data_IF_630712398471
#
_entry.id   IF_630712398471
#
_cell.length_a   1.000
_cell.length_b   1.000
_cell.length_c   1.000
_cell.angle_alpha   90.00
_cell.angle_beta   90.00
_cell.angle_gamma   90.00
#
_symmetry.space_group_name_H-M   'P 1'
#
loop_
_entity.id
_entity.type
_entity.pdbx_description
1 polymer ?
#
# COMPACT_ATOMS: atom_id res chain seq x y z
N UNK A 1 8.52 13.39 27.28
CA UNK A 1 7.67 14.39 27.11
C UNK A 1 7.48 14.59 25.65
N UNK A 2 6.82 14.83 24.47
CA UNK A 2 6.35 14.90 23.69
C UNK A 2 6.32 16.47 23.41
N UNK A 3 7.00 16.25 21.32
CA UNK A 3 6.53 17.98 21.07
C UNK A 3 5.87 18.19 20.59
N UNK A 4 4.32 18.96 20.68
CA UNK A 4 3.58 18.74 19.82
C UNK A 4 2.86 20.20 19.01
N UNK A 5 2.67 19.96 18.10
CA UNK A 5 2.18 21.18 16.95
C UNK A 5 0.41 21.21 17.00
N UNK A 6 -0.19 22.58 17.31
CA UNK A 6 -1.71 22.47 17.08
C UNK A 6 -2.50 22.94 16.37
N UNK A 7 -3.03 22.87 15.45
CA UNK A 7 -4.25 23.35 14.49
C UNK A 7 -4.49 25.18 15.50
N UNK A 8 -5.42 25.55 14.43
CA UNK A 8 -5.74 26.92 15.15
C UNK A 8 -7.43 26.75 16.12
N UNK A 9 -8.04 25.08 15.58
CA UNK A 9 -8.99 24.95 16.36
C UNK A 9 -8.56 23.82 17.83
N UNK A 10 -7.33 23.75 18.53
CA UNK A 10 -6.72 23.11 19.38
C UNK A 10 -6.52 21.71 19.26
N UNK A 11 -6.43 20.76 17.56
CA UNK A 11 -6.13 20.08 17.33
C UNK A 11 -4.95 19.73 17.01
N UNK A 12 -4.23 18.80 17.68
CA UNK A 12 -3.02 17.85 17.64
C UNK A 12 -2.59 17.34 15.66
N UNK A 13 -2.02 18.39 14.81
CA UNK A 13 -1.02 17.78 13.47
C UNK A 13 -0.34 17.53 13.53
N UNK A 14 0.49 17.58 14.76
CA UNK A 14 2.08 16.53 15.06
C UNK A 14 2.74 16.45 16.19
N UNK A 15 2.96 15.46 16.57
CA UNK A 15 3.74 14.58 17.63
C UNK A 15 4.84 14.15 17.21
N UNK A 16 5.68 14.47 17.99
CA UNK A 16 7.57 14.45 17.88
C UNK A 16 8.56 13.90 19.12
N UNK A 17 8.89 12.91 19.13
CA UNK A 17 10.21 12.94 20.59
C UNK A 17 11.39 13.81 20.18
N UNK A 18 11.34 14.77 19.10
CA UNK A 18 12.01 15.51 19.07
C UNK A 18 11.36 17.29 19.12
N UNK A 19 12.17 18.14 19.55
CA UNK A 19 11.56 19.75 18.61
C UNK A 19 12.03 19.57 17.78
N UNK A 20 11.03 20.66 17.15
CA UNK A 20 11.30 20.94 15.96
C UNK A 20 10.59 22.55 15.74
N UNK A 21 10.85 23.40 14.50
CA UNK A 21 10.66 24.72 14.56
C UNK A 21 9.31 24.94 14.64
N UNK A 22 8.07 24.07 14.18
CA UNK A 22 6.79 24.40 14.59
C UNK A 22 6.07 23.78 15.75
N UNK A 23 6.31 23.48 16.66
CA UNK A 23 5.54 22.77 17.96
C UNK A 23 5.15 24.16 18.78
N UNK A 24 4.51 23.62 19.60
CA UNK A 24 3.35 24.76 19.94
C UNK A 24 3.68 24.52 21.46
N UNK A 25 3.62 23.58 21.89
CA UNK A 25 3.89 22.71 23.28
C UNK A 25 4.32 21.55 23.50
N UNK A 26 4.94 20.96 24.95
CA UNK A 26 5.43 19.35 25.38
C UNK A 26 4.29 19.44 26.20
N UNK A 27 3.94 17.87 25.72
CA UNK A 27 3.83 17.14 26.86
C UNK A 27 4.02 15.82 27.11
N UNK A 28 3.49 15.75 28.41
CA UNK A 28 4.12 13.98 28.87
C UNK A 28 3.37 13.09 28.21
N UNK A 29 3.91 11.94 28.02
CA UNK A 29 3.59 10.54 27.25
C UNK A 29 2.64 9.98 27.70
N UNK A 30 1.63 10.18 29.05
CA UNK A 30 0.69 10.09 29.78
C UNK A 30 -0.40 10.96 29.66
N UNK A 31 -0.08 12.01 28.68
CA UNK A 31 -1.03 13.00 28.67
C UNK A 31 -2.40 12.11 27.46
N UNK A 32 -3.31 12.84 27.45
CA UNK A 32 -4.63 11.95 26.79
C UNK A 32 -4.47 12.61 25.30
N UNK A 33 -4.14 13.29 25.41
CA UNK A 33 -4.39 13.94 23.84
C UNK A 33 -3.16 13.17 23.27
N UNK A 34 -1.99 12.77 23.79
CA UNK A 34 -0.77 11.73 23.36
C UNK A 34 -1.19 10.42 23.36
N UNK A 35 -2.00 10.11 23.88
CA UNK A 35 -2.58 8.25 24.48
C UNK A 35 -3.39 8.38 23.14
N UNK A 36 -4.40 9.45 22.73
CA UNK A 36 -5.05 9.14 21.87
C UNK A 36 -4.53 9.40 20.15
N UNK A 37 -3.57 10.32 20.06
CA UNK A 37 -2.72 10.53 18.98
C UNK A 37 -1.84 8.86 18.38
N UNK A 38 -1.67 8.41 19.17
CA UNK A 38 -0.96 7.25 19.14
C UNK A 38 -1.83 5.67 18.77
N UNK A 39 -2.80 6.28 19.96
CA UNK A 39 -4.04 4.89 19.13
C UNK A 39 -4.59 5.15 17.67
N UNK A 40 -5.02 6.34 17.25
CA UNK A 40 -5.46 6.94 16.18
C UNK A 40 -4.39 6.52 15.27
N UNK A 41 -3.26 6.57 15.14
CA UNK A 41 -2.34 6.58 14.15
C UNK A 41 -1.67 5.03 13.86
N UNK A 42 -2.22 4.41 15.18
CA UNK A 42 -1.71 2.68 15.05
C UNK A 42 -3.16 2.33 14.71
N UNK A 43 -3.91 2.67 13.96
CA UNK A 43 -5.65 2.31 13.99
C UNK A 43 -5.36 2.63 12.06
N UNK A 44 -4.87 3.97 11.87
CA UNK A 44 -4.22 4.08 10.35
C UNK A 44 -3.37 3.06 9.52
N UNK A 45 -2.22 3.29 10.67
CA UNK A 45 -1.23 2.45 10.42
C UNK A 45 -1.44 0.47 10.04
N UNK A 46 -2.30 0.07 11.09
CA UNK A 46 -3.15 -0.87 10.71
C UNK A 46 -3.87 -1.10 9.49
N UNK A 47 -5.06 -0.33 9.36
CA UNK A 47 -5.46 0.02 7.90
C UNK A 47 -4.55 -0.30 6.59
N UNK A 48 -3.70 0.69 7.05
CA UNK A 48 -2.82 0.86 5.51
C UNK A 48 -1.91 -0.63 5.79
N UNK A 49 -1.54 -1.05 6.78
CA UNK A 49 -0.85 -2.49 6.78
C UNK A 49 -1.81 -3.46 6.26
N UNK A 50 -3.07 -3.21 6.14
CA UNK A 50 -4.30 -4.39 5.83
C UNK A 50 -4.06 -4.08 4.87
N UNK A 51 -4.56 -3.00 4.01
CA UNK A 51 -4.46 -2.70 2.33
C UNK A 51 -3.62 -3.08 1.80
N UNK A 52 -2.04 -2.83 2.13
CA UNK A 52 -0.74 -3.50 1.57
C UNK A 52 -1.20 -4.66 1.35
N UNK A 53 -1.61 -5.38 2.56
CA UNK A 53 -1.41 -6.72 2.58
C UNK A 53 -2.58 -7.64 1.79
N UNK A 54 -3.56 -6.85 1.48
CA UNK A 54 -4.48 -7.01 0.48
C UNK A 54 -3.72 -6.96 -0.80
N UNK A 55 -3.44 -5.77 -1.58
CA UNK A 55 -2.45 -5.77 -2.54
C UNK A 55 -1.38 -6.84 -2.83
N UNK A 56 -0.70 -7.12 -1.83
CA UNK A 56 0.04 -8.72 -1.83
C UNK A 56 -0.12 -9.65 -2.42
N UNK A 57 -1.45 -10.01 -1.22
CA UNK A 57 -2.16 -11.19 -1.82
C UNK A 57 -3.20 -11.14 -2.99
N UNK A 58 -3.38 -9.88 -3.33
CA UNK A 58 -4.09 -10.40 -5.24
C UNK A 58 -3.41 -11.09 -5.89
N UNK A 59 -1.78 -10.76 -6.27
CA UNK A 59 -0.55 -10.92 -7.04
C UNK A 59 -0.47 -12.34 -6.51
N UNK A 60 -0.68 -13.21 -5.15
CA UNK A 60 -0.81 -14.76 -5.41
C UNK A 60 -1.71 -15.02 -5.65
N UNK A 61 -3.48 -14.64 -5.42
CA UNK A 61 -3.87 -15.27 -5.69
C UNK A 61 -3.95 -15.23 -7.37
N UNK A 62 -3.87 -14.33 -8.06
CA UNK A 62 -3.27 -14.33 -9.40
C UNK A 62 -2.50 -15.66 -9.95
N UNK A 63 -1.38 -15.64 -9.54
CA UNK A 63 -0.42 -16.73 -9.60
C UNK A 63 -1.23 -17.95 -9.69
N UNK A 64 -1.37 -17.95 -8.10
CA UNK A 64 -2.68 -19.49 -7.80
C UNK A 64 -4.04 -19.72 -8.87
N UNK A 65 -4.40 -18.55 -9.52
CA UNK A 65 -5.35 -19.22 -10.44
C UNK A 65 -4.50 -19.52 -11.74
N UNK A 66 -3.52 -18.73 -12.04
CA UNK A 66 -2.60 -19.42 -13.49
C UNK A 66 -2.40 -20.95 -13.31
N UNK A 67 -1.71 -21.34 -11.77
CA UNK A 67 -1.41 -22.35 -11.89
C UNK A 67 -2.77 -23.10 -12.31
N UNK A 68 -3.48 -23.22 -11.41
CA UNK A 68 -4.78 -24.14 -11.37
C UNK A 68 -5.80 -24.21 -12.97
N UNK A 69 -5.70 -23.29 -14.04
CA UNK A 69 -6.05 -23.18 -14.87
C UNK A 69 -5.14 -23.73 -15.69
N UNK A 70 -3.64 -23.56 -15.73
CA UNK A 70 -2.68 -24.70 -16.40
C UNK A 70 -3.01 -26.17 -16.13
N UNK A 71 -3.16 -25.98 -14.79
CA UNK A 71 -3.36 -27.43 -14.30
C UNK A 71 -5.01 -28.33 -14.87
N UNK A 72 -5.40 -27.68 -15.19
CA UNK A 72 -6.97 -27.39 -16.30
C UNK A 72 -8.14 -28.22 -14.73
N UNK A 73 -8.00 -27.42 -13.79
CA UNK A 73 -8.44 -27.88 -12.44
C UNK A 73 -9.90 -26.86 -12.64
N UNK A 74 -9.64 -25.76 -13.45
CA UNK A 74 -11.04 -25.14 -13.71
C UNK A 74 -10.48 -24.67 -15.28
N UNK A 75 -11.60 -23.43 -16.10
CA UNK A 75 -11.46 -22.68 -17.15
C UNK A 75 -11.85 -20.92 -16.39
N UNK A 76 -11.36 -20.12 -17.17
CA UNK A 76 -11.33 -18.67 -16.47
C UNK A 76 -12.78 -18.85 -16.83
N UNK A 77 -13.91 -19.42 -18.03
CA UNK A 77 -15.26 -18.90 -18.32
C UNK A 77 -15.95 -19.93 -17.57
N UNK A 78 -15.64 -20.63 -15.76
CA UNK A 78 -16.46 -21.17 -15.26
C UNK A 78 -16.73 -20.31 -14.39
N UNK A 79 -16.07 -18.90 -14.36
CA UNK A 79 -16.03 -17.61 -12.79
C UNK A 79 -17.24 -17.06 -13.82
N UNK A 80 -18.07 -16.55 -12.46
CA UNK A 80 -18.98 -15.10 -12.40
C UNK A 80 -18.20 -14.24 -13.87
N UNK A 81 -19.20 -14.16 -14.90
CA UNK A 81 -18.91 -12.86 -15.91
C UNK A 81 -17.85 -11.47 -14.90
N UNK A 82 -18.65 -10.92 -13.54
CA UNK A 82 -17.62 -9.79 -13.30
C UNK A 82 -16.24 -10.71 -12.69
N UNK A 83 -15.67 -11.77 -12.01
CA UNK A 83 -14.90 -12.41 -12.06
C UNK A 83 -13.47 -12.29 -13.55
N UNK A 84 -14.49 -13.03 -14.38
CA UNK A 84 -13.87 -13.21 -14.96
C UNK A 84 -13.18 -11.21 -16.11
N UNK A 85 -14.11 -10.45 -16.08
CA UNK A 85 -13.56 -9.50 -16.14
C UNK A 85 -12.76 -8.47 -15.64
N UNK A 86 -12.42 -8.95 -14.02
CA UNK A 86 -11.53 -8.20 -12.95
C UNK A 86 -10.38 -8.87 -13.62
N UNK A 87 -10.12 -10.46 -14.11
CA UNK A 87 -9.05 -11.25 -14.47
C UNK A 87 -8.18 -10.83 -15.12
N UNK A 88 -9.35 -10.83 -16.89
CA UNK A 88 -8.63 -9.90 -17.68
C UNK A 88 -8.55 -9.08 -17.97
N UNK A 89 -8.88 -7.59 -17.46
CA UNK A 89 -8.26 -6.57 -17.10
C UNK A 89 -7.02 -6.23 -16.20
N UNK A 90 -6.73 -6.91 -14.98
CA UNK A 90 -5.44 -7.45 -14.44
C UNK A 90 -4.11 -7.97 -15.36
N UNK A 91 -4.91 -9.19 -15.85
CA UNK A 91 -3.83 -9.73 -16.60
C UNK A 91 -3.30 -8.50 -18.00
N UNK A 92 -3.78 -7.86 -18.46
CA UNK A 92 -3.80 -6.68 -19.53
C UNK A 92 -3.18 -5.94 -18.93
N UNK A 93 -3.41 -5.14 -17.47
CA UNK A 93 -2.26 -4.37 -16.83
C UNK A 93 -0.80 -4.60 -16.29
N UNK A 94 -1.16 -6.41 -16.29
CA UNK A 94 1.05 -7.16 -16.07
C UNK A 94 1.32 -7.22 -17.30
N UNK A 95 0.85 -7.34 -17.88
CA UNK A 95 1.38 -7.57 -19.39
C UNK A 95 2.31 -5.95 -19.92
N UNK A 96 1.08 -5.11 -19.72
CA UNK A 96 1.85 -3.63 -19.95
C UNK A 96 3.12 -3.32 -19.17
N UNK A 97 2.43 -3.51 -17.85
CA UNK A 97 3.87 -3.23 -17.03
C UNK A 97 5.09 -3.76 -17.30
N UNK A 98 4.79 -5.45 -17.52
CA UNK A 98 6.01 -6.00 -18.00
C UNK A 98 6.60 -6.08 -19.42
N UNK A 99 6.08 -5.27 -20.18
CA UNK A 99 6.58 -4.53 -21.67
C UNK A 99 7.44 -3.52 -21.58
N UNK A 100 7.09 -2.69 -20.78
CA UNK A 100 7.13 -0.93 -19.88
C UNK A 100 8.59 -1.86 -19.31
N UNK A 101 8.81 -2.43 -18.80
CA UNK A 101 10.31 -3.16 -17.69
C UNK A 101 11.02 -3.53 -19.35
N UNK A 102 10.61 -4.08 -20.07
CA UNK A 102 11.39 -5.03 -20.95
C UNK A 102 11.99 -3.75 -22.18
N UNK A 103 11.57 -2.78 -22.38
CA UNK A 103 11.65 -1.60 -23.40
C UNK A 103 12.69 -1.16 -22.45
N UNK A 104 12.81 -0.81 -20.57
CA UNK A 104 14.16 0.27 -20.46
C UNK A 104 15.09 -0.77 -20.15
N UNK A 105 15.07 -2.49 -20.24
CA UNK A 105 16.15 -3.14 -19.57
C UNK A 105 16.91 -3.12 -21.45
N UNK A 106 16.18 -2.92 -22.47
CA UNK A 106 16.71 -3.18 -23.88
C UNK A 106 17.51 -1.63 -24.13
N UNK A 107 17.31 -0.37 -23.92
CA UNK A 107 18.00 0.51 -23.52
C UNK A 107 19.08 1.07 -23.01
N UNK A 108 19.34 0.48 -21.85
CA UNK A 108 20.57 0.18 -21.13
C UNK A 108 21.48 -0.94 -21.41
N UNK A 109 21.08 -1.86 -22.79
CA UNK A 109 21.90 -2.78 -22.94
C UNK A 109 22.81 -2.43 -24.40
N UNK A 110 22.21 -1.73 -25.35
CA UNK A 110 22.46 -1.32 -26.57
C UNK A 110 24.31 -0.02 -26.35
N UNK A 111 24.52 0.07 -25.20
CA UNK A 111 25.62 0.98 -25.37
C UNK A 111 26.79 0.63 -25.17
N UNK A 112 27.17 -1.16 -25.49
CA UNK A 112 28.77 -1.34 -25.84
C UNK A 112 28.91 -2.20 -27.12
N UNK A 113 29.10 -1.23 -28.39
CA UNK A 113 29.98 -2.11 -29.30
C UNK A 113 31.20 -1.36 -29.89
#
# INVERSE_FOLDING_TARGET
MFYVQRNAAGELLRVEAAAFDAFTEMLPADHADIQEWFADDVVENSLNQLKQSDLDMIRVLEDLIDVLTAKGVFKITDLPPGAQAKLLNRATARKALSSLNNLIDEDEQGGLI
#
